data_IF_449786690907
#
_entry.id   IF_449786690907
#
_cell.length_a   1.000
_cell.length_b   1.000
_cell.length_c   1.000
_cell.angle_alpha   90.00
_cell.angle_beta   90.00
_cell.angle_gamma   90.00
#
_symmetry.space_group_name_H-M   'P 1'
#
loop_
_entity.id
_entity.type
_entity.pdbx_description
1 polymer ?
#
# COMPACT_ATOMS: atom_id res chain seq x y z
N UNK A 1 -10.29 -0.95 -20.40
CA UNK A 1 -10.38 0.06 -19.32
C UNK A 1 -10.37 -0.62 -17.95
N UNK A 2 -11.42 -1.39 -17.67
CA UNK A 2 -11.59 -2.02 -16.37
C UNK A 2 -10.56 -3.13 -16.14
N UNK A 3 -10.09 -3.74 -17.23
CA UNK A 3 -9.09 -4.80 -17.13
C UNK A 3 -7.77 -4.23 -16.63
N UNK A 4 -7.44 -3.03 -17.12
CA UNK A 4 -6.24 -2.31 -16.69
C UNK A 4 -6.23 -2.15 -15.19
N UNK A 5 -7.38 -1.74 -14.64
CA UNK A 5 -7.50 -1.50 -13.22
C UNK A 5 -7.03 -2.71 -12.43
N UNK A 6 -7.67 -3.85 -12.67
CA UNK A 6 -7.44 -5.05 -11.88
C UNK A 6 -6.03 -5.58 -12.10
N UNK A 7 -5.53 -5.45 -13.33
CA UNK A 7 -4.20 -5.95 -13.67
C UNK A 7 -3.12 -5.11 -13.00
N UNK A 8 -3.24 -3.80 -13.15
CA UNK A 8 -2.29 -2.86 -12.56
C UNK A 8 -2.39 -2.89 -11.04
N UNK A 9 -3.62 -2.92 -10.52
CA UNK A 9 -3.84 -3.06 -9.09
C UNK A 9 -3.12 -4.29 -8.56
N UNK A 10 -3.38 -5.43 -9.19
CA UNK A 10 -2.79 -6.70 -8.77
C UNK A 10 -1.26 -6.64 -8.77
N UNK A 11 -0.70 -6.00 -9.79
CA UNK A 11 0.74 -5.91 -9.96
C UNK A 11 1.41 -5.25 -8.75
N UNK A 12 1.06 -4.00 -8.49
CA UNK A 12 1.66 -3.29 -7.38
C UNK A 12 1.09 -3.83 -6.06
N UNK A 13 -0.11 -4.41 -6.11
CA UNK A 13 -0.68 -5.04 -4.93
C UNK A 13 0.15 -6.25 -4.53
N UNK A 14 0.87 -6.81 -5.50
CA UNK A 14 1.84 -7.86 -5.20
C UNK A 14 2.94 -7.29 -4.32
N UNK A 15 3.38 -6.09 -4.66
CA UNK A 15 4.33 -5.37 -3.82
C UNK A 15 3.69 -5.03 -2.47
N UNK A 16 2.42 -4.66 -2.49
CA UNK A 16 1.66 -4.45 -1.27
C UNK A 16 1.41 -5.77 -0.54
N UNK A 17 1.57 -6.89 -1.24
CA UNK A 17 1.53 -8.20 -0.61
C UNK A 17 2.72 -8.34 0.34
N UNK A 18 3.83 -7.71 -0.02
CA UNK A 18 4.95 -7.55 0.90
C UNK A 18 4.46 -6.82 2.15
N UNK A 19 3.65 -5.79 1.92
CA UNK A 19 3.01 -5.03 2.99
C UNK A 19 1.92 -5.85 3.65
N UNK A 20 1.42 -6.86 2.96
CA UNK A 20 0.45 -7.78 3.53
C UNK A 20 1.15 -8.67 4.54
N UNK A 21 2.44 -8.90 4.32
CA UNK A 21 3.26 -9.62 5.27
C UNK A 21 3.69 -8.70 6.41
N UNK A 22 3.94 -7.43 6.07
CA UNK A 22 4.27 -6.42 7.07
C UNK A 22 3.11 -6.25 8.04
N UNK A 23 1.93 -6.01 7.49
CA UNK A 23 0.71 -5.94 8.29
C UNK A 23 0.40 -7.30 8.92
N UNK A 24 0.88 -8.39 8.30
CA UNK A 24 0.70 -9.72 8.87
C UNK A 24 1.48 -9.84 10.16
N UNK A 25 2.64 -9.17 10.23
CA UNK A 25 3.37 -9.06 11.48
C UNK A 25 2.43 -8.57 12.56
N UNK A 26 1.67 -7.54 12.22
CA UNK A 26 0.72 -6.98 13.15
C UNK A 26 -0.32 -8.03 13.56
N UNK A 27 -0.89 -8.71 12.56
CA UNK A 27 -1.84 -9.80 12.81
C UNK A 27 -1.24 -10.84 13.76
N UNK A 28 0.00 -11.21 13.50
CA UNK A 28 0.68 -12.24 14.27
C UNK A 28 1.04 -11.76 15.67
N UNK A 29 1.24 -10.45 15.82
CA UNK A 29 1.55 -9.87 17.12
C UNK A 29 0.29 -9.66 17.94
N UNK A 30 -0.73 -9.11 17.31
CA UNK A 30 -1.99 -8.81 18.00
C UNK A 30 -2.76 -10.10 18.28
N UNK A 31 -2.57 -11.09 17.43
CA UNK A 31 -3.22 -12.37 17.62
C UNK A 31 -2.23 -13.51 17.61
N UNK A 32 -1.48 -13.65 18.69
CA UNK A 32 -0.48 -14.71 18.79
C UNK A 32 -1.15 -16.03 19.14
N UNK A 33 -1.29 -16.90 18.15
CA UNK A 33 -1.85 -18.22 18.38
C UNK A 33 -0.74 -19.21 18.71
N UNK A 34 0.38 -19.07 18.01
CA UNK A 34 1.54 -19.91 18.24
C UNK A 34 2.78 -19.05 18.43
N UNK A 35 3.45 -19.24 19.55
CA UNK A 35 4.56 -18.38 19.96
C UNK A 35 5.85 -18.79 19.26
N UNK A 36 5.88 -20.00 18.72
CA UNK A 36 7.06 -20.51 18.05
C UNK A 36 7.32 -19.77 16.74
N UNK A 37 6.28 -19.13 16.21
CA UNK A 37 6.40 -18.39 14.97
C UNK A 37 6.95 -16.99 15.22
N UNK A 38 8.24 -16.81 14.97
CA UNK A 38 8.84 -15.49 15.03
C UNK A 38 8.75 -14.85 13.65
N UNK A 39 8.55 -13.54 13.61
CA UNK A 39 8.12 -12.91 12.37
C UNK A 39 8.53 -11.44 12.29
N UNK A 40 9.49 -11.12 11.43
CA UNK A 40 9.88 -9.72 11.25
C UNK A 40 9.98 -9.39 9.77
N UNK A 41 8.85 -9.02 9.17
CA UNK A 41 8.83 -8.48 7.83
C UNK A 41 9.18 -7.00 7.84
N UNK A 42 10.07 -6.61 6.97
CA UNK A 42 10.51 -5.23 6.88
C UNK A 42 10.34 -4.75 5.44
N UNK A 43 9.68 -3.62 5.26
CA UNK A 43 9.34 -3.14 3.93
C UNK A 43 10.52 -2.46 3.25
N UNK A 44 11.08 -3.09 2.21
CA UNK A 44 12.15 -2.52 1.42
C UNK A 44 11.64 -1.84 0.16
N UNK A 45 10.32 -1.76 0.03
CA UNK A 45 9.72 -1.21 -1.17
C UNK A 45 9.43 0.28 -1.00
N UNK A 46 9.98 1.08 -1.90
CA UNK A 46 9.71 2.50 -1.95
C UNK A 46 8.97 2.83 -3.25
N UNK A 47 9.18 1.99 -4.25
CA UNK A 47 8.51 2.13 -5.54
C UNK A 47 8.48 0.79 -6.26
N UNK A 48 7.34 0.49 -6.87
CA UNK A 48 7.15 -0.78 -7.56
C UNK A 48 5.95 -0.70 -8.50
N UNK A 49 6.16 -1.19 -9.73
CA UNK A 49 5.09 -1.31 -10.72
C UNK A 49 4.52 0.05 -11.14
N UNK A 50 5.34 1.09 -11.09
CA UNK A 50 4.89 2.40 -11.50
C UNK A 50 4.19 3.15 -10.38
N UNK A 51 3.95 2.45 -9.29
CA UNK A 51 3.40 3.05 -8.09
C UNK A 51 4.51 3.17 -7.06
N UNK A 52 4.29 3.94 -6.02
CA UNK A 52 5.29 4.09 -4.99
C UNK A 52 4.76 3.53 -3.68
N UNK A 53 5.61 2.84 -2.94
CA UNK A 53 5.24 2.34 -1.64
C UNK A 53 5.98 3.14 -0.58
N UNK A 54 5.22 3.89 0.20
CA UNK A 54 5.79 4.78 1.20
C UNK A 54 5.08 4.61 2.53
N UNK A 55 5.77 4.94 3.60
CA UNK A 55 5.18 4.93 4.93
C UNK A 55 4.77 6.34 5.31
N UNK A 56 3.47 6.58 5.28
CA UNK A 56 2.94 7.92 5.48
C UNK A 56 1.53 7.86 6.05
N UNK A 57 1.17 8.86 6.85
CA UNK A 57 -0.16 8.92 7.41
C UNK A 57 -0.13 9.14 8.90
N UNK A 58 -0.67 8.18 9.65
CA UNK A 58 -0.67 8.25 11.10
C UNK A 58 0.74 8.03 11.66
N UNK A 59 1.58 7.38 10.86
CA UNK A 59 2.94 7.07 11.26
C UNK A 59 3.81 6.84 10.04
N UNK A 60 5.09 6.59 10.28
CA UNK A 60 6.04 6.29 9.21
C UNK A 60 6.83 5.05 9.59
N UNK A 61 6.19 4.20 10.36
CA UNK A 61 6.80 2.98 10.85
C UNK A 61 5.91 2.32 11.87
N UNK A 62 6.21 1.08 12.23
CA UNK A 62 5.40 0.37 13.19
C UNK A 62 5.54 0.99 14.58
N UNK A 63 4.47 1.59 15.06
CA UNK A 63 4.47 2.25 16.36
C UNK A 63 3.31 1.74 17.20
N UNK A 64 2.10 2.04 16.76
CA UNK A 64 0.90 1.55 17.43
C UNK A 64 0.40 0.31 16.70
N UNK A 65 -0.89 0.03 16.77
CA UNK A 65 -1.47 -1.10 16.07
C UNK A 65 -1.74 -0.77 14.61
N UNK A 66 -1.49 0.48 14.24
CA UNK A 66 -1.77 0.94 12.88
C UNK A 66 -0.51 0.85 12.03
N UNK A 67 -0.66 0.33 10.83
CA UNK A 67 0.46 0.14 9.92
C UNK A 67 0.21 0.87 8.61
N UNK A 68 0.95 1.94 8.43
CA UNK A 68 0.87 2.79 7.26
C UNK A 68 1.39 2.09 6.00
N UNK A 69 0.50 1.70 5.11
CA UNK A 69 0.93 1.09 3.87
C UNK A 69 0.28 1.80 2.69
N UNK A 70 1.06 2.52 1.90
CA UNK A 70 0.50 3.33 0.82
C UNK A 70 1.22 3.10 -0.51
N UNK A 71 0.43 2.81 -1.54
CA UNK A 71 0.93 2.79 -2.92
C UNK A 71 0.22 3.86 -3.74
N UNK A 72 0.98 4.81 -4.22
CA UNK A 72 0.45 5.90 -5.02
C UNK A 72 1.07 5.88 -6.41
N UNK A 73 0.26 6.13 -7.43
CA UNK A 73 0.75 6.18 -8.79
C UNK A 73 1.63 7.40 -8.99
N UNK A 74 2.85 7.17 -9.47
CA UNK A 74 3.75 8.27 -9.83
C UNK A 74 3.06 9.17 -10.85
N UNK A 75 2.37 8.54 -11.79
CA UNK A 75 1.58 9.26 -12.78
C UNK A 75 0.10 9.02 -12.53
N UNK A 76 -0.59 10.03 -12.01
CA UNK A 76 -2.02 9.95 -11.75
C UNK A 76 -2.82 9.94 -13.05
N UNK A 77 -2.13 10.23 -14.13
CA UNK A 77 -2.75 10.18 -15.46
C UNK A 77 -2.58 8.79 -16.07
N UNK A 78 -1.34 8.32 -16.13
CA UNK A 78 -1.03 7.00 -16.65
C UNK A 78 -1.73 5.94 -15.80
N UNK A 79 -2.07 6.34 -14.60
CA UNK A 79 -2.71 5.49 -13.62
C UNK A 79 -3.67 6.35 -12.83
N UNK A 80 -4.97 6.16 -13.01
CA UNK A 80 -5.98 7.03 -12.39
C UNK A 80 -6.27 6.71 -10.93
N UNK A 81 -5.88 5.54 -10.47
CA UNK A 81 -6.21 5.10 -9.12
C UNK A 81 -4.97 4.96 -8.24
N UNK A 82 -5.21 4.65 -6.98
CA UNK A 82 -4.16 4.47 -5.99
C UNK A 82 -4.47 3.26 -5.12
N UNK A 83 -3.44 2.58 -4.67
CA UNK A 83 -3.58 1.32 -3.94
C UNK A 83 -3.10 1.48 -2.50
N UNK A 84 -4.02 1.47 -1.54
CA UNK A 84 -3.63 1.67 -0.14
C UNK A 84 -3.88 0.43 0.68
N UNK A 85 -2.95 0.13 1.56
CA UNK A 85 -2.98 -1.09 2.33
C UNK A 85 -3.22 -0.78 3.81
N UNK A 86 -4.27 -1.37 4.34
CA UNK A 86 -4.64 -1.22 5.74
C UNK A 86 -4.42 -2.54 6.46
N UNK A 87 -4.21 -2.47 7.78
CA UNK A 87 -3.85 -3.62 8.61
C UNK A 87 -4.90 -4.73 8.55
N UNK A 88 -6.06 -4.44 7.97
CA UNK A 88 -7.14 -5.42 7.86
C UNK A 88 -6.92 -6.33 6.66
N UNK A 89 -5.71 -6.28 6.11
CA UNK A 89 -5.38 -6.96 4.86
C UNK A 89 -6.27 -6.44 3.74
N UNK A 90 -6.70 -5.19 3.87
CA UNK A 90 -7.62 -4.61 2.91
C UNK A 90 -6.93 -3.55 2.06
N UNK A 91 -7.31 -3.52 0.80
CA UNK A 91 -6.80 -2.54 -0.13
C UNK A 91 -7.84 -1.47 -0.40
N UNK A 92 -7.41 -0.22 -0.45
CA UNK A 92 -8.30 0.87 -0.78
C UNK A 92 -7.92 1.46 -2.13
N UNK A 93 -8.83 1.33 -3.10
CA UNK A 93 -8.58 1.81 -4.45
C UNK A 93 -9.28 3.13 -4.64
N UNK A 94 -8.54 4.21 -4.71
CA UNK A 94 -9.16 5.51 -4.87
C UNK A 94 -8.65 6.20 -6.11
N UNK A 95 -9.52 6.97 -6.73
CA UNK A 95 -9.15 7.78 -7.88
C UNK A 95 -8.47 9.05 -7.37
N UNK A 96 -8.67 9.30 -6.08
CA UNK A 96 -7.98 10.36 -5.36
C UNK A 96 -6.52 9.98 -5.15
N UNK A 97 -5.74 10.88 -4.59
CA UNK A 97 -4.39 10.55 -4.17
C UNK A 97 -4.35 10.49 -2.63
N UNK A 98 -3.64 9.51 -2.08
CA UNK A 98 -3.58 9.34 -0.63
C UNK A 98 -2.19 9.64 -0.09
N UNK A 99 -1.28 9.97 -0.99
CA UNK A 99 0.10 10.26 -0.63
C UNK A 99 0.88 10.64 -1.89
N UNK A 100 2.19 10.72 -1.75
CA UNK A 100 3.06 11.15 -2.82
C UNK A 100 4.27 10.24 -2.93
N UNK A 101 4.90 10.25 -4.09
CA UNK A 101 5.98 9.33 -4.37
C UNK A 101 7.32 10.04 -4.18
N UNK A 102 8.05 9.60 -3.16
CA UNK A 102 9.27 10.28 -2.73
C UNK A 102 10.47 9.75 -3.51
N UNK A 103 10.22 8.75 -4.33
CA UNK A 103 11.26 8.14 -5.14
C UNK A 103 11.71 9.10 -6.24
N UNK A 104 10.79 9.98 -6.62
CA UNK A 104 11.07 10.94 -7.67
C UNK A 104 11.30 10.26 -9.00
N UNK A 105 10.54 9.18 -9.24
CA UNK A 105 10.68 8.37 -10.45
C UNK A 105 10.66 9.27 -11.69
N UNK A 106 9.48 9.71 -12.10
CA UNK A 106 9.37 10.64 -13.22
C UNK A 106 8.54 11.86 -12.85
N UNK A 107 7.40 11.60 -12.23
CA UNK A 107 6.35 12.59 -12.13
C UNK A 107 5.75 12.64 -10.72
N UNK A 108 5.09 13.74 -10.41
CA UNK A 108 4.39 13.90 -9.14
C UNK A 108 2.92 14.21 -9.40
N UNK A 109 2.08 14.11 -8.39
CA UNK A 109 0.64 14.18 -8.61
C UNK A 109 -0.08 14.79 -7.41
N UNK A 110 -1.30 15.27 -7.63
CA UNK A 110 -2.09 15.83 -6.56
C UNK A 110 -3.53 16.07 -6.96
N UNK A 111 -4.32 15.00 -6.97
CA UNK A 111 -5.74 15.10 -7.31
C UNK A 111 -6.59 14.31 -6.32
N UNK A 112 -7.82 14.75 -6.11
CA UNK A 112 -8.74 14.04 -5.23
C UNK A 112 -9.98 13.63 -6.01
N UNK A 113 -10.54 12.47 -5.67
CA UNK A 113 -11.64 11.88 -6.42
C UNK A 113 -12.17 10.63 -5.70
N UNK A 114 -13.07 9.94 -6.39
CA UNK A 114 -13.70 8.67 -5.98
C UNK A 114 -12.81 7.74 -5.15
N UNK A 115 -13.45 6.92 -4.31
CA UNK A 115 -12.75 5.91 -3.53
C UNK A 115 -13.46 4.55 -3.64
N UNK A 116 -12.77 3.49 -3.22
CA UNK A 116 -13.29 2.14 -3.35
C UNK A 116 -12.69 1.21 -2.29
N UNK A 117 -13.49 0.24 -1.87
CA UNK A 117 -13.08 -0.76 -0.90
C UNK A 117 -12.69 -2.05 -1.65
N UNK A 118 -11.45 -2.51 -1.48
CA UNK A 118 -10.99 -3.72 -2.16
C UNK A 118 -10.63 -4.81 -1.14
N UNK A 119 -11.59 -5.68 -0.87
CA UNK A 119 -11.37 -6.83 0.01
C UNK A 119 -11.58 -8.12 -0.76
#
# INVERSE_FOLDING_TARGET
ISEFEKAKINAVRAALLENAHFMEKFYLQNGRFKQTSTKWPSLPIKEAEGFCIRLNGIARGALDSKFMLKAVAIDKDKNPFIIKMNENLVTFICKKSASSCSDGLDYFKGNDKDCKLFK
#
